data_IF_222251557251
#
_entry.id   IF_222251557251
#
_cell.length_a   1.000
_cell.length_b   1.000
_cell.length_c   1.000
_cell.angle_alpha   90.00
_cell.angle_beta   90.00
_cell.angle_gamma   90.00
#
_symmetry.space_group_name_H-M   'P 1'
#
loop_
_entity.id
_entity.type
_entity.pdbx_description
1 polymer ?
#
# COMPACT_ATOMS: atom_id res chain seq x y z
N UNK A 1 10.72 0.43 -4.66
CA UNK A 1 10.33 -0.54 -3.63
C UNK A 1 9.53 0.29 -2.66
N UNK A 2 8.30 -0.61 -2.01
CA UNK A 2 7.16 -0.07 -1.08
C UNK A 2 7.67 -1.06 0.50
N UNK A 3 7.82 0.39 0.98
CA UNK A 3 8.06 0.00 2.74
C UNK A 3 6.48 0.10 3.56
N UNK A 4 6.97 -1.37 4.86
CA UNK A 4 5.59 -1.43 5.21
C UNK A 4 6.27 -1.58 6.42
N UNK A 5 5.82 -0.38 7.29
CA UNK A 5 6.48 0.05 8.70
C UNK A 5 5.10 -0.52 9.73
N UNK A 6 5.94 -0.83 10.92
CA UNK A 6 4.56 -1.01 12.06
C UNK A 6 4.57 0.53 12.61
N UNK A 7 3.33 0.93 13.05
CA UNK A 7 3.23 1.80 13.81
C UNK A 7 2.73 1.75 15.76
N UNK A 8 2.95 3.24 16.39
CA UNK A 8 2.75 2.97 17.59
C UNK A 8 1.41 2.17 18.10
N UNK A 9 0.44 1.92 17.58
CA UNK A 9 -0.96 1.33 17.74
C UNK A 9 -0.81 0.05 17.04
N UNK A 10 -1.18 -1.19 18.26
CA UNK A 10 -0.64 -2.71 17.44
C UNK A 10 -1.81 -2.91 16.25
N UNK A 11 -1.03 -3.64 15.36
CA UNK A 11 -1.96 -3.69 13.99
C UNK A 11 -1.73 -2.86 13.49
N UNK A 12 -1.85 -1.47 12.90
CA UNK A 12 -2.01 -0.65 12.14
C UNK A 12 -0.07 -0.39 11.48
N UNK A 13 -0.10 -0.14 10.21
CA UNK A 13 0.94 -0.56 9.55
C UNK A 13 0.81 0.83 8.47
N UNK A 14 2.00 1.51 8.32
CA UNK A 14 2.43 2.85 7.33
C UNK A 14 2.69 1.87 5.85
N UNK A 15 1.94 1.86 4.72
CA UNK A 15 2.59 1.82 3.51
C UNK A 15 2.74 2.94 2.67
N UNK A 16 4.26 3.03 2.68
CA UNK A 16 4.90 4.19 1.82
C UNK A 16 5.44 3.31 0.55
N UNK A 17 4.12 4.48 -0.38
CA UNK A 17 4.56 4.02 -1.80
C UNK A 17 5.64 4.44 -2.24
N UNK A 18 5.81 4.00 -3.51
CA UNK A 18 6.49 4.69 -4.47
C UNK A 18 6.24 5.23 -5.61
N UNK A 19 6.47 6.75 -5.88
CA UNK A 19 6.20 7.28 -7.13
C UNK A 19 7.20 7.08 -8.20
N UNK A 20 6.78 7.03 -9.04
CA UNK A 20 7.38 7.79 -10.76
C UNK A 20 6.73 8.63 -11.15
N UNK A 21 7.81 9.91 -11.65
CA UNK A 21 6.80 10.76 -12.20
C UNK A 21 7.81 11.10 -13.44
N UNK A 22 6.76 11.69 -14.73
CA UNK A 22 7.32 11.92 -15.52
C UNK A 22 6.51 13.09 -16.62
N UNK A 23 6.62 13.16 -17.83
CA UNK A 23 6.03 14.65 -18.28
C UNK A 23 4.63 14.19 -18.65
N UNK A 24 4.13 13.56 -18.45
CA UNK A 24 2.88 12.41 -18.76
C UNK A 24 2.32 12.35 -17.36
N UNK A 25 2.69 12.47 -16.29
CA UNK A 25 2.13 12.39 -14.75
C UNK A 25 2.65 11.48 -14.05
N UNK A 26 1.93 10.78 -13.13
CA UNK A 26 2.56 10.04 -12.00
C UNK A 26 2.19 8.79 -11.78
N UNK A 27 2.87 7.75 -11.63
CA UNK A 27 2.59 6.65 -11.60
C UNK A 27 2.52 5.84 -10.11
N UNK A 28 2.49 5.30 -9.30
CA UNK A 28 2.43 4.16 -8.61
C UNK A 28 1.57 2.98 -7.95
N UNK A 29 2.45 1.77 -7.98
CA UNK A 29 1.47 0.84 -7.73
C UNK A 29 1.08 0.51 -5.91
N UNK A 30 -0.61 0.82 -5.87
CA UNK A 30 -0.95 0.82 -4.70
C UNK A 30 -0.93 0.00 -3.91
N UNK A 31 -1.10 -1.20 -4.80
CA UNK A 31 -1.56 -2.65 -3.78
C UNK A 31 -0.57 -3.92 -4.56
N UNK A 32 0.23 -4.63 -3.52
CA UNK A 32 0.82 -5.89 -4.50
C UNK A 32 0.42 -7.15 -3.39
N UNK A 33 -0.30 -7.76 -3.71
CA UNK A 33 -0.71 -9.09 -2.67
C UNK A 33 0.49 -9.74 -2.01
N UNK A 34 1.25 -10.61 -2.82
CA UNK A 34 2.54 -11.16 -2.17
C UNK A 34 3.01 -10.24 -0.92
N UNK A 35 3.25 -8.69 -1.52
CA UNK A 35 3.89 -7.48 -0.32
C UNK A 35 3.06 -7.55 0.92
N UNK A 36 2.12 -7.46 0.82
CA UNK A 36 0.91 -7.29 1.73
C UNK A 36 0.83 -8.70 2.81
N UNK A 37 0.73 -9.92 2.30
CA UNK A 37 0.96 -11.28 2.90
C UNK A 37 2.36 -11.46 3.41
N UNK A 38 3.41 -10.89 2.78
CA UNK A 38 4.97 -11.04 3.54
C UNK A 38 4.94 -10.12 4.80
N UNK A 39 3.63 -9.04 4.39
CA UNK A 39 3.98 -8.37 5.93
C UNK A 39 2.87 -8.23 6.90
N UNK A 40 2.52 -9.69 6.65
CA UNK A 40 1.09 -9.92 8.07
C UNK A 40 -0.28 -9.15 7.64
N UNK A 41 -0.50 -8.93 6.58
CA UNK A 41 -1.89 -8.54 5.69
C UNK A 41 -2.21 -9.41 4.60
N UNK A 42 -2.43 -10.41 5.25
CA UNK A 42 -3.01 -11.89 4.91
C UNK A 42 -4.69 -11.77 4.33
N UNK A 43 -5.40 -10.64 4.82
CA UNK A 43 -6.49 -10.18 4.13
C UNK A 43 -7.28 -10.39 2.73
N UNK A 44 -8.09 -10.50 2.31
CA UNK A 44 -8.46 -10.77 0.66
C UNK A 44 -8.88 -8.99 0.45
N UNK A 45 -8.49 -8.42 -0.29
CA UNK A 45 -9.41 -7.42 -1.33
C UNK A 45 -10.45 -6.94 -1.82
N UNK A 46 -11.70 -7.01 -0.88
CA UNK A 46 -12.60 -7.42 -1.70
C UNK A 46 -13.55 -6.15 -2.53
N UNK A 47 -13.43 -5.00 -1.68
CA UNK A 47 -13.83 -3.69 -2.13
C UNK A 47 -13.10 -2.37 -1.66
N UNK A 48 -13.17 -1.40 -3.32
CA UNK A 48 -12.58 -0.56 -2.70
C UNK A 48 -13.55 0.87 -3.00
N UNK A 49 -13.04 1.64 -1.95
CA UNK A 49 -14.42 2.74 -1.14
C UNK A 49 -13.64 3.90 -1.68
N UNK A 50 -14.47 5.47 -2.69
CA UNK A 50 -14.35 6.24 -3.13
C UNK A 50 -15.09 6.82 -2.55
N UNK A 51 -14.86 8.07 -1.80
CA UNK A 51 -16.25 9.36 -1.39
C UNK A 51 -15.74 10.74 -1.52
N UNK A 52 -16.56 11.51 -1.84
CA UNK A 52 -15.82 13.06 -2.70
C UNK A 52 -16.47 13.93 -1.79
#
# INVERSE_FOLDING_TARGET
MVDVLDEGLLGVKLIRLKTFCDERGFFSEIYRKLLYEENGIAVDFVQDNISC
#
